data_IF_773433266944
#
_entry.id   IF_773433266944
#
_cell.length_a   1.000
_cell.length_b   1.000
_cell.length_c   1.000
_cell.angle_alpha   90.00
_cell.angle_beta   90.00
_cell.angle_gamma   90.00
#
_symmetry.space_group_name_H-M   'P 1'
#
loop_
_entity.id
_entity.type
_entity.pdbx_description
1 polymer ?
#
# COMPACT_ATOMS: atom_id res chain seq x y z
N UNK A 1 -16.71 -2.05 2.54
CA UNK A 1 -15.35 -1.70 2.77
C UNK A 1 -14.33 -2.15 3.90
N UNK A 2 -13.22 -2.61 3.78
CA UNK A 2 -12.55 -3.17 4.86
C UNK A 2 -11.39 -1.88 5.03
N UNK A 3 -11.00 -0.97 6.36
CA UNK A 3 -10.03 0.08 6.51
C UNK A 3 -9.05 -0.87 7.20
N UNK A 4 -7.94 -0.32 6.91
CA UNK A 4 -7.07 -0.45 7.78
C UNK A 4 -5.96 0.66 8.06
N UNK A 5 -5.85 1.42 9.21
CA UNK A 5 -5.04 2.18 9.67
C UNK A 5 -3.50 2.16 9.81
N UNK A 6 -2.53 2.69 8.75
CA UNK A 6 -1.33 2.02 8.83
C UNK A 6 -0.37 3.68 9.57
N UNK A 7 0.03 3.58 10.60
CA UNK A 7 0.81 4.44 11.19
C UNK A 7 1.98 4.20 10.68
N UNK A 8 2.95 5.76 10.05
CA UNK A 8 4.22 5.47 9.22
C UNK A 8 5.29 5.59 10.77
N UNK A 9 6.06 4.94 10.68
CA UNK A 9 7.42 5.38 11.70
C UNK A 9 8.42 6.07 10.82
N UNK A 10 8.32 6.49 9.65
CA UNK A 10 9.68 6.67 8.96
C UNK A 10 9.13 7.87 7.88
N UNK A 11 10.12 8.54 7.07
CA UNK A 11 9.07 9.77 6.28
C UNK A 11 8.71 8.88 5.06
N UNK A 12 8.41 7.58 4.93
CA UNK A 12 7.44 7.08 3.78
C UNK A 12 7.65 5.24 4.24
N UNK A 13 7.15 4.79 3.58
CA UNK A 13 7.01 3.11 3.07
C UNK A 13 6.89 2.50 1.74
N UNK A 14 7.75 1.31 1.59
CA UNK A 14 7.68 0.89 0.09
C UNK A 14 6.43 0.37 -0.28
N UNK A 15 5.77 0.70 -1.39
CA UNK A 15 4.21 -0.14 -1.64
C UNK A 15 4.10 -1.53 -1.38
N UNK A 16 4.91 -2.31 -1.87
CA UNK A 16 5.16 -3.38 -1.94
C UNK A 16 5.07 -4.15 -0.56
N UNK A 17 6.57 -3.46 0.55
CA UNK A 17 6.49 -3.31 1.73
C UNK A 17 4.87 -3.27 2.71
N UNK A 18 4.31 -1.93 2.50
CA UNK A 18 2.99 -1.69 3.08
C UNK A 18 1.99 -2.44 2.64
N UNK A 19 1.91 -3.22 1.48
CA UNK A 19 0.69 -3.97 1.30
C UNK A 19 1.57 -5.53 2.14
N UNK A 20 2.56 -6.00 2.35
CA UNK A 20 2.69 -6.90 3.14
C UNK A 20 2.54 -6.75 5.10
N UNK A 21 3.36 -5.25 5.01
CA UNK A 21 2.62 -5.37 6.73
C UNK A 21 1.52 -5.14 7.12
N UNK A 22 0.39 -4.43 5.68
CA UNK A 22 -0.72 -4.57 6.19
C UNK A 22 -1.57 -5.90 6.20
N UNK A 23 -0.92 -6.63 5.58
CA UNK A 23 -1.71 -8.17 6.21
C UNK A 23 -2.24 -8.59 4.52
N UNK A 24 -2.18 -8.22 3.51
CA UNK A 24 -2.63 -8.44 2.06
C UNK A 24 -1.76 -8.86 1.40
N UNK A 25 -0.33 -9.28 1.64
CA UNK A 25 0.38 -10.12 1.07
C UNK A 25 1.22 -10.87 1.91
N UNK A 26 2.06 -11.99 1.65
CA UNK A 26 2.78 -12.38 2.80
C UNK A 26 4.11 -12.63 2.52
N UNK A 27 4.74 -11.52 1.50
CA UNK A 27 6.10 -11.29 1.02
C UNK A 27 6.04 -10.06 0.43
N UNK A 28 7.03 -9.49 0.37
CA UNK A 28 7.41 -8.07 -0.45
C UNK A 28 7.50 -8.77 -1.83
N UNK A 29 8.12 -9.89 -2.07
CA UNK A 29 7.93 -10.22 -2.93
C UNK A 29 6.80 -10.57 -3.96
N UNK A 30 5.86 -10.90 -2.78
CA UNK A 30 4.13 -10.88 -3.30
C UNK A 30 3.25 -9.52 -3.66
N UNK A 31 3.97 -8.73 -3.07
CA UNK A 31 3.58 -7.20 -3.15
C UNK A 31 3.44 -7.08 -4.34
N UNK A 32 5.42 -6.89 -4.60
CA UNK A 32 5.21 -6.45 -6.11
C UNK A 32 4.52 -7.35 -7.06
N UNK A 33 4.25 -8.39 -7.08
CA UNK A 33 3.21 -8.96 -7.82
C UNK A 33 2.19 -8.15 -8.49
N UNK A 34 1.47 -8.41 -6.99
CA UNK A 34 0.31 -7.56 -6.87
C UNK A 34 -0.20 -6.08 -7.61
N UNK A 35 1.07 -5.30 -7.40
CA UNK A 35 1.34 -3.88 -7.59
C UNK A 35 1.48 -4.30 -9.22
N UNK A 36 2.26 -5.04 -9.89
CA UNK A 36 2.35 -5.18 -10.86
C UNK A 36 1.09 -5.66 -11.75
N UNK A 37 0.31 -6.30 -11.48
CA UNK A 37 -1.10 -7.09 -12.02
C UNK A 37 -2.02 -5.89 -12.11
N UNK A 38 -1.71 -4.39 -11.41
CA UNK A 38 -2.77 -3.30 -11.56
C UNK A 38 -3.70 -3.42 -10.83
N UNK A 39 -3.97 -4.21 -9.64
CA UNK A 39 -4.88 -3.85 -8.93
C UNK A 39 -4.87 -3.37 -7.63
N UNK A 40 -3.94 -2.48 -7.33
CA UNK A 40 -3.20 -1.67 -6.70
C UNK A 40 -3.86 0.14 -6.74
N UNK A 41 -4.22 0.82 -5.98
CA UNK A 41 -4.76 2.15 -6.64
C UNK A 41 -3.72 2.94 -5.29
N UNK A 42 -3.34 3.75 -5.48
CA UNK A 42 -2.88 5.03 -4.68
C UNK A 42 -3.73 6.53 -4.94
N UNK A 43 -4.06 6.90 -3.78
CA UNK A 43 -4.70 8.25 -4.44
C UNK A 43 -5.80 8.11 -5.08
N UNK A 44 -6.52 7.16 -5.29
CA UNK A 44 -7.62 6.44 -6.75
C UNK A 44 -7.02 6.33 -7.55
N UNK A 45 -5.74 6.41 -8.47
CA UNK A 45 -5.24 6.01 -9.42
C UNK A 45 -4.22 4.78 -8.95
N UNK A 46 -4.68 3.91 -10.48
CA UNK A 46 -3.66 2.70 -10.46
C UNK A 46 -2.40 3.43 -10.36
N UNK A 47 -1.25 2.26 -9.32
CA UNK A 47 0.05 2.49 -8.99
C UNK A 47 0.63 0.95 -9.83
N UNK A 48 1.97 1.22 -10.66
CA UNK A 48 2.55 0.11 -11.51
C UNK A 48 3.86 0.27 -10.85
N UNK A 49 4.00 0.81 -10.31
CA UNK A 49 5.60 1.38 -9.66
C UNK A 49 5.28 0.23 -8.64
N UNK A 50 6.26 -0.96 -8.44
CA UNK A 50 6.14 -1.80 -7.37
C UNK A 50 6.63 -1.35 -5.47
N UNK A 51 8.30 -0.64 -6.03
CA UNK A 51 8.50 0.18 -5.39
C UNK A 51 8.09 1.59 -5.01
N UNK A 52 6.89 1.82 -5.19
CA UNK A 52 6.80 3.40 -5.04
C UNK A 52 6.76 3.92 -3.51
N UNK A 53 7.52 4.77 -3.26
CA UNK A 53 7.21 5.91 -1.92
C UNK A 53 5.87 6.15 -1.70
N UNK A 54 5.24 5.28 -0.47
CA UNK A 54 3.91 6.03 0.19
C UNK A 54 4.05 7.09 1.31
N UNK A 55 4.05 8.24 1.40
CA UNK A 55 4.08 8.69 2.78
C UNK A 55 2.18 9.11 3.54
N UNK A 56 2.42 9.73 5.07
CA UNK A 56 1.17 9.83 5.52
C UNK A 56 0.40 10.84 4.42
N UNK A 57 -0.44 10.19 5.24
CA UNK A 57 -1.80 11.33 3.95
C UNK A 57 -2.11 10.74 2.93
N UNK A 58 -1.49 9.28 2.41
CA UNK A 58 -1.86 8.64 1.09
C UNK A 58 -3.07 7.80 1.26
N UNK A 59 -3.51 7.17 0.30
CA UNK A 59 -4.62 5.96 0.78
C UNK A 59 -4.01 4.84 -0.45
N UNK A 60 -3.99 4.25 -0.09
CA UNK A 60 -3.38 2.62 -0.78
C UNK A 60 -5.08 1.99 -0.88
N UNK A 61 -5.54 1.51 -2.03
CA UNK A 61 -6.69 0.78 -2.56
C UNK A 61 -6.35 -0.84 -2.56
N UNK A 62 -6.95 -1.78 -2.44
CA UNK A 62 -7.03 -3.04 -3.30
C UNK A 62 -8.10 -3.59 -2.88
N UNK A 63 -8.72 -3.38 -4.18
CA UNK A 63 -10.12 -4.08 -4.09
C UNK A 63 -11.16 -3.84 -2.86
N UNK A 64 -11.68 -4.08 -1.78
CA UNK A 64 -12.45 -3.51 -1.09
C UNK A 64 -11.58 -3.09 0.15
N UNK A 65 -10.45 -3.39 0.39
CA UNK A 65 -9.29 -3.31 1.55
C UNK A 65 -8.98 -1.61 1.10
N UNK A 66 -9.07 -0.35 1.79
CA UNK A 66 -8.22 0.73 1.91
C UNK A 66 -7.53 0.87 3.27
N UNK A 67 -5.98 1.31 2.82
CA UNK A 67 -5.15 1.63 3.81
C UNK A 67 -5.71 3.16 4.06
N UNK A 68 -5.27 3.18 4.66
CA UNK A 68 -4.92 4.95 5.44
C UNK A 68 -3.75 4.99 5.94
N UNK A 69 -2.73 5.74 5.35
CA UNK A 69 -1.48 5.85 5.74
C UNK A 69 -1.23 7.50 6.75
N UNK A 70 -0.88 7.12 7.98
CA UNK A 70 -0.75 8.13 9.09
C UNK A 70 0.45 8.46 9.24
N UNK A 71 0.65 10.12 9.17
CA UNK A 71 1.82 9.73 9.86
C UNK A 71 1.86 9.69 11.21
N UNK A 72 3.21 9.31 11.86
CA UNK A 72 3.58 9.06 13.28
C UNK A 72 4.19 9.96 13.84
#
# INVERSE_FOLDING_TARGET
MHRIDFILERDFVELNQLLKLAGLCDSGGAGKALVASGAVRVDGEIEMRKTCKIRGGQRVEVGDVRIEVVAG
#
